data_IF_709286035546
#
_entry.id   IF_709286035546
#
_cell.length_a   1.000
_cell.length_b   1.000
_cell.length_c   1.000
_cell.angle_alpha   90.00
_cell.angle_beta   90.00
_cell.angle_gamma   90.00
#
_symmetry.space_group_name_H-M   'P 1'
#
loop_
_entity.id
_entity.type
_entity.pdbx_description
1 polymer ?
#
# COMPACT_ATOMS: atom_id res chain seq x y z
N UNK A 1 2.13 -8.07 12.59
CA UNK A 1 3.16 -7.74 11.67
C UNK A 1 4.71 -8.04 11.49
N UNK A 2 5.39 -8.24 13.15
CA UNK A 2 6.97 -8.51 13.47
C UNK A 2 7.05 -10.00 12.33
N UNK A 3 6.46 -10.87 12.74
CA UNK A 3 6.51 -12.30 12.56
C UNK A 3 6.57 -12.18 10.84
N UNK A 4 5.88 -11.47 10.10
CA UNK A 4 5.13 -11.28 8.35
C UNK A 4 6.75 -10.61 8.31
N UNK A 5 7.09 -9.58 8.73
CA UNK A 5 8.66 -8.28 8.75
C UNK A 5 9.78 -9.71 8.55
N UNK A 6 9.76 -10.56 9.54
CA UNK A 6 11.07 -11.34 9.35
C UNK A 6 11.01 -12.80 8.41
N UNK A 7 9.86 -12.98 8.03
CA UNK A 7 9.37 -13.98 6.58
C UNK A 7 9.63 -13.24 5.63
N UNK A 8 9.21 -11.90 5.11
CA UNK A 8 9.61 -11.48 3.98
C UNK A 8 11.28 -11.01 3.85
N UNK A 9 11.91 -11.07 4.80
CA UNK A 9 12.88 -10.38 5.08
C UNK A 9 14.13 -11.44 4.69
N UNK A 10 13.78 -12.71 5.79
CA UNK A 10 14.71 -13.74 5.63
C UNK A 10 14.31 -14.80 3.94
N UNK A 11 12.89 -14.44 3.53
CA UNK A 11 12.32 -15.22 2.57
C UNK A 11 12.85 -15.16 1.02
N UNK A 12 12.41 -13.46 1.06
CA UNK A 12 12.75 -12.32 -0.15
C UNK A 12 13.40 -11.74 0.11
N UNK A 13 14.68 -11.79 0.84
CA UNK A 13 15.87 -10.19 0.67
C UNK A 13 16.31 -9.58 -0.68
N UNK A 14 16.08 -9.88 -1.75
CA UNK A 14 16.02 -9.35 -2.91
C UNK A 14 14.98 -8.74 -3.00
N UNK A 15 13.85 -8.42 -3.05
CA UNK A 15 12.62 -7.92 -2.69
C UNK A 15 12.59 -6.56 -1.85
N UNK A 16 13.41 -6.91 -0.60
CA UNK A 16 13.66 -5.86 0.30
C UNK A 16 14.79 -5.31 -0.11
N UNK A 17 15.97 -5.65 -0.64
CA UNK A 17 16.89 -5.00 -1.50
C UNK A 17 16.76 -4.16 -2.78
N UNK A 18 15.77 -4.77 -3.76
CA UNK A 18 15.32 -3.44 -4.49
C UNK A 18 14.50 -2.66 -4.00
N UNK A 19 13.59 -2.58 -3.10
CA UNK A 19 12.88 -1.58 -2.44
C UNK A 19 14.09 -0.30 -1.88
N UNK A 20 14.80 -0.82 -0.85
CA UNK A 20 16.05 -0.32 -0.44
C UNK A 20 16.48 0.80 -1.56
N UNK A 21 16.96 -0.05 -2.44
CA UNK A 21 17.93 0.75 -3.70
C UNK A 21 17.38 1.72 -4.39
N UNK A 22 15.55 1.09 -4.23
CA UNK A 22 14.98 2.23 -5.09
C UNK A 22 14.03 3.51 -4.21
N UNK A 23 15.16 4.71 -4.75
CA UNK A 23 14.59 6.29 -4.03
C UNK A 23 13.58 6.58 -5.02
N UNK A 24 12.65 7.61 -3.73
CA UNK A 24 11.85 8.43 -4.57
C UNK A 24 12.42 9.75 -4.94
N UNK A 25 13.47 9.96 -4.66
CA UNK A 25 14.70 11.40 -5.03
C UNK A 25 15.54 10.84 -6.32
N UNK A 26 15.62 11.63 -6.99
CA UNK A 26 16.19 11.76 -8.25
C UNK A 26 18.19 11.62 -8.17
N UNK A 27 18.35 12.43 -6.89
CA UNK A 27 19.40 12.18 -6.43
C UNK A 27 19.70 12.95 -5.43
N UNK A 28 20.81 12.80 -4.27
CA UNK A 28 21.31 13.04 -3.20
C UNK A 28 20.39 14.60 -2.53
N UNK A 29 21.00 15.55 -3.67
CA UNK A 29 20.67 16.86 -3.72
C UNK A 29 19.86 17.53 -3.66
N UNK A 30 18.59 16.40 -3.63
CA UNK A 30 17.36 17.36 -3.44
C UNK A 30 16.32 16.03 -3.45
N UNK A 31 15.79 16.24 -2.56
CA UNK A 31 14.98 15.38 -1.79
C UNK A 31 13.61 15.66 -2.02
N UNK A 32 12.49 13.95 -2.22
CA UNK A 32 11.11 14.68 -2.59
C UNK A 32 10.34 14.90 -1.66
N UNK A 33 9.76 15.78 -1.67
CA UNK A 33 8.86 16.57 -0.41
C UNK A 33 7.77 15.82 0.28
N UNK A 34 7.50 14.89 -0.74
CA UNK A 34 6.19 13.61 -0.29
C UNK A 34 6.82 12.40 0.24
N UNK A 35 8.16 11.90 0.17
CA UNK A 35 8.76 11.07 0.45
C UNK A 35 10.64 11.46 1.42
N UNK A 36 10.38 11.83 2.19
CA UNK A 36 11.28 12.70 2.84
C UNK A 36 11.91 11.45 3.40
N UNK A 37 11.65 10.56 3.75
CA UNK A 37 12.28 9.07 4.32
C UNK A 37 12.94 8.55 3.15
N UNK A 38 12.35 8.82 1.84
CA UNK A 38 13.71 8.24 0.34
C UNK A 38 13.93 7.34 -0.08
N UNK A 39 13.64 6.25 0.51
CA UNK A 39 13.36 4.80 0.15
C UNK A 39 12.36 4.07 0.05
N UNK A 40 11.86 3.07 -1.17
CA UNK A 40 10.56 2.30 -0.96
C UNK A 40 10.49 1.47 0.41
N UNK A 41 11.51 1.16 0.61
CA UNK A 41 11.96 0.35 2.12
C UNK A 41 11.23 0.91 3.11
N UNK A 42 12.17 1.62 3.27
CA UNK A 42 11.59 2.86 4.36
C UNK A 42 10.03 3.48 4.60
N UNK A 43 9.34 3.56 3.53
CA UNK A 43 8.00 3.71 3.13
C UNK A 43 6.91 2.72 3.30
N UNK A 44 7.59 1.43 2.88
CA UNK A 44 7.13 0.59 3.44
C UNK A 44 7.11 -0.18 5.23
N UNK A 45 8.19 0.09 5.48
CA UNK A 45 8.20 -0.10 6.95
C UNK A 45 7.27 1.06 7.77
N UNK A 46 7.00 2.32 7.69
CA UNK A 46 6.41 3.02 8.03
C UNK A 46 4.52 2.83 7.83
N UNK A 47 4.41 2.34 6.26
CA UNK A 47 2.95 1.86 6.21
C UNK A 47 2.64 0.89 7.27
N UNK A 48 3.71 -0.31 7.25
CA UNK A 48 3.67 -1.42 8.09
C UNK A 48 3.34 -0.87 9.65
N UNK A 49 4.09 -0.28 10.25
CA UNK A 49 3.81 0.18 11.44
C UNK A 49 2.99 0.78 11.43
N UNK A 50 1.94 1.95 10.53
CA UNK A 50 1.09 2.60 10.88
C UNK A 50 -0.58 1.19 10.75
N UNK A 51 -0.50 0.16 9.99
CA UNK A 51 -1.56 -1.03 10.47
C UNK A 51 -1.15 -1.86 11.16
N UNK A 52 -0.06 -1.74 12.13
CA UNK A 52 0.09 -2.91 13.16
C UNK A 52 -0.55 -1.52 14.27
N UNK A 53 0.27 -0.45 14.36
CA UNK A 53 -0.33 0.59 15.53
C UNK A 53 -1.88 0.58 15.21
N UNK A 54 -2.73 0.70 14.30
CA UNK A 54 -3.95 0.90 13.86
C UNK A 54 -5.04 -0.23 14.41
N UNK A 55 -4.29 -1.56 14.49
CA UNK A 55 -5.01 -3.10 14.63
C UNK A 55 -5.15 -3.76 13.76
N UNK A 56 -5.32 -2.85 12.33
CA UNK A 56 -5.73 -3.52 11.34
C UNK A 56 -5.58 -5.41 10.85
N UNK A 57 -6.67 -5.29 9.88
CA UNK A 57 -6.97 -7.24 9.68
C UNK A 57 -5.36 -7.39 9.05
N UNK A 58 -4.84 -9.01 9.15
CA UNK A 58 -3.92 -9.39 8.75
C UNK A 58 -3.81 -9.43 6.66
N UNK A 59 -5.01 -9.28 6.53
CA UNK A 59 -5.12 -8.67 5.20
C UNK A 59 -4.75 -7.41 4.63
N UNK A 60 -4.92 -6.37 5.63
CA UNK A 60 -4.09 -5.18 5.26
C UNK A 60 -2.92 -4.79 6.09
N UNK A 61 -2.43 -6.20 6.22
CA UNK A 61 -0.83 -5.70 7.18
C UNK A 61 -0.22 -6.47 6.21
N UNK A 62 -0.62 -7.07 5.00
CA UNK A 62 -0.19 -8.26 4.32
C UNK A 62 0.43 -7.31 3.20
N UNK A 63 -0.70 -6.85 2.73
CA UNK A 63 -1.17 -5.79 1.40
C UNK A 63 -0.16 -4.49 2.14
N UNK A 64 -0.29 -3.96 3.17
CA UNK A 64 1.02 -2.77 3.53
C UNK A 64 2.12 -3.45 3.48
N UNK A 65 2.54 -4.50 3.44
CA UNK A 65 3.81 -4.77 3.00
C UNK A 65 4.33 -4.83 1.77
N UNK A 66 3.44 -5.48 1.02
CA UNK A 66 3.60 -5.87 -0.39
C UNK A 66 2.74 -4.47 -1.08
N UNK A 67 2.28 -3.79 -1.11
CA UNK A 67 1.43 -2.62 -2.04
C UNK A 67 3.00 -1.95 -3.38
N UNK A 68 4.00 -1.78 -2.85
CA UNK A 68 5.19 -1.49 -3.55
C UNK A 68 5.83 -1.92 -3.78
N UNK A 69 6.11 -3.35 -3.75
CA UNK A 69 7.06 -4.30 -4.11
C UNK A 69 7.41 -4.26 -5.82
N UNK A 70 6.59 -3.62 -6.50
CA UNK A 70 6.37 -3.59 -8.08
C UNK A 70 7.38 -2.03 -8.55
N UNK A 71 7.70 -1.00 -7.37
CA UNK A 71 8.28 0.00 -7.55
C UNK A 71 9.61 0.00 -8.29
N UNK A 72 10.16 -1.00 -7.79
CA UNK A 72 11.73 -0.39 -8.30
C UNK A 72 12.38 -1.43 -9.92
N UNK A 73 11.08 -2.31 -10.22
CA UNK A 73 10.56 -2.71 -11.16
C UNK A 73 10.06 -1.76 -12.67
N UNK A 74 9.15 -0.65 -12.02
CA UNK A 74 8.63 0.23 -12.82
C UNK A 74 9.17 1.91 -12.81
N UNK A 75 10.24 1.86 -11.66
CA UNK A 75 11.17 3.12 -11.43
C UNK A 75 11.21 4.18 -13.14
N UNK A 76 11.07 4.91 -13.39
CA UNK A 76 11.42 5.79 -14.61
C UNK A 76 12.00 7.29 -14.05
N UNK A 77 12.75 7.83 -14.32
CA UNK A 77 13.36 9.13 -14.34
C UNK A 77 13.31 9.83 -15.45
N UNK A 78 12.08 10.88 -15.30
CA UNK A 78 12.16 12.11 -16.25
C UNK A 78 13.40 12.68 -16.49
N UNK A 79 13.80 12.47 -17.37
CA UNK A 79 15.45 13.21 -17.84
C UNK A 79 14.97 14.75 -17.58
N UNK A 80 13.87 15.38 -18.09
CA UNK A 80 13.53 16.84 -18.10
C UNK A 80 13.40 17.62 -16.89
N UNK A 81 12.68 16.69 -16.26
CA UNK A 81 12.25 17.59 -14.81
C UNK A 81 13.30 17.01 -13.39
N UNK A 82 13.89 15.98 -13.61
CA UNK A 82 14.41 15.52 -12.75
C UNK A 82 13.79 14.44 -11.36
N UNK A 83 12.26 13.84 -12.18
CA UNK A 83 11.29 13.72 -11.45
C UNK A 83 11.52 12.25 -11.30
N UNK A 84 11.23 11.31 -10.34
CA UNK A 84 10.95 9.80 -10.50
C UNK A 84 9.45 9.48 -10.14
N UNK A 85 9.33 8.47 -11.23
CA UNK A 85 8.01 8.28 -11.35
C UNK A 85 7.66 6.81 -11.87
N UNK A 86 6.57 6.36 -11.28
CA UNK A 86 6.49 4.46 -10.60
C UNK A 86 5.19 4.23 -11.68
N UNK A 87 5.34 4.43 -13.01
CA UNK A 87 4.28 4.21 -13.17
C UNK A 87 3.22 2.47 -13.49
N UNK A 88 2.46 2.10 -13.70
CA UNK A 88 1.78 0.97 -13.48
C UNK A 88 2.38 -0.15 -11.91
N UNK A 89 3.15 0.32 -11.20
CA UNK A 89 3.59 -0.11 -9.86
C UNK A 89 2.71 -0.88 -9.25
N UNK A 90 0.93 -0.41 -9.01
CA UNK A 90 0.03 -1.23 -8.78
C UNK A 90 -0.18 -2.45 -9.00
N UNK A 91 -0.54 -2.45 -10.32
CA UNK A 91 -0.50 -4.21 -11.00
C UNK A 91 0.63 -4.91 -10.92
N UNK A 92 1.70 -4.01 -11.68
CA UNK A 92 2.77 -5.12 -11.42
C UNK A 92 3.42 -5.30 -9.57
N UNK A 93 2.91 -4.41 -8.93
CA UNK A 93 3.18 -5.15 -7.09
C UNK A 93 2.26 -6.17 -6.69
N UNK A 94 1.38 -6.12 -7.21
CA UNK A 94 0.04 -6.97 -7.26
C UNK A 94 0.75 -8.47 -7.43
N UNK A 95 0.80 -8.30 -9.20
CA UNK A 95 1.44 -9.39 -10.14
C UNK A 95 2.32 -10.10 -9.18
N UNK A 96 3.51 -9.39 -8.77
CA UNK A 96 4.29 -10.10 -8.16
C UNK A 96 4.48 -10.65 -6.84
N UNK A 97 3.28 -10.15 -6.21
CA UNK A 97 2.36 -10.80 -5.15
C UNK A 97 1.94 -12.20 -4.91
N UNK A 98 1.75 -12.21 -6.07
CA UNK A 98 0.80 -13.68 -5.80
C UNK A 98 1.91 -14.79 -5.64
N UNK A 99 2.84 -15.37 -5.68
CA UNK A 99 3.70 -16.38 -5.21
C UNK A 99 4.14 -15.83 -3.70
N UNK A 100 3.72 -14.46 -3.16
CA UNK A 100 4.16 -14.60 -1.54
C UNK A 100 2.70 -14.69 -0.91
N UNK A 101 1.79 -14.52 -1.40
CA UNK A 101 0.66 -14.73 -0.92
C UNK A 101 0.26 -16.03 -0.57
N UNK A 102 0.42 -16.85 -1.75
CA UNK A 102 0.24 -18.58 -1.46
C UNK A 102 1.20 -18.72 -0.72
N UNK A 103 2.55 -18.52 -0.68
CA UNK A 103 3.44 -18.60 0.82
C UNK A 103 2.68 -18.16 2.16
N UNK A 104 2.53 -17.56 2.08
CA UNK A 104 1.28 -16.97 3.68
C UNK A 104 0.01 -18.28 3.81
N UNK A 105 -0.71 -17.96 2.50
CA UNK A 105 -1.66 -19.30 2.90
C UNK A 105 -1.20 -20.68 3.52
N UNK A 106 -0.27 -21.26 2.84
CA UNK A 106 0.30 -22.33 3.35
C UNK A 106 1.01 -22.36 4.57
N UNK A 107 1.07 -20.88 5.28
CA UNK A 107 2.09 -20.92 6.87
C UNK A 107 0.80 -20.84 7.38
N UNK A 108 -0.28 -20.83 7.16
CA UNK A 108 -1.43 -19.90 7.71
C UNK A 108 -1.40 -18.76 8.59
N UNK A 109 -1.11 -17.61 7.73
CA UNK A 109 -0.64 -16.30 8.12
C UNK A 109 -2.13 -15.97 7.63
N UNK A 110 -2.58 -15.76 6.19
CA UNK A 110 -3.99 -16.04 6.00
C UNK A 110 -4.59 -17.64 5.91
N UNK A 111 -5.82 -17.36 5.84
CA UNK A 111 -6.83 -18.85 5.88
C UNK A 111 -6.81 -18.78 4.93
N UNK A 112 -7.07 -18.59 3.91
CA UNK A 112 -7.31 -19.09 2.68
C UNK A 112 -6.99 -17.87 1.55
N UNK A 113 -7.50 -18.64 0.16
CA UNK A 113 -7.29 -18.21 -1.20
C UNK A 113 -7.84 -16.95 -1.35
N UNK A 114 -8.95 -17.05 -0.41
CA UNK A 114 -10.03 -16.10 -0.55
C UNK A 114 -9.02 -14.48 -0.35
N UNK A 115 -8.95 -14.47 1.05
CA UNK A 115 -7.66 -13.58 1.43
C UNK A 115 -6.94 -13.40 0.55
N UNK A 116 -6.24 -14.13 0.02
CA UNK A 116 -4.75 -14.20 -0.83
C UNK A 116 -5.59 -12.73 -1.96
N UNK A 117 -6.50 -13.62 -2.48
CA UNK A 117 -7.17 -12.60 -3.62
C UNK A 117 -7.67 -11.31 -3.18
N UNK A 118 -7.93 -11.26 -1.96
CA UNK A 118 -8.44 -9.99 -1.50
C UNK A 118 -7.01 -8.72 -1.37
N UNK A 119 -5.94 -9.73 -0.81
CA UNK A 119 -4.52 -8.75 -0.54
C UNK A 119 -3.93 -8.42 -2.20
N UNK A 120 -4.40 -9.08 -2.71
CA UNK A 120 -3.56 -8.80 -4.43
C UNK A 120 -4.44 -7.88 -4.82
N UNK A 121 -5.70 -7.89 -4.81
CA UNK A 121 -7.16 -6.75 -5.18
C UNK A 121 -6.66 -5.25 -4.99
N UNK A 122 -6.11 -5.67 -3.45
CA UNK A 122 -5.84 -4.23 -2.54
C UNK A 122 -4.57 -3.92 -2.79
N UNK A 123 -3.61 -4.52 -3.22
CA UNK A 123 -2.60 -3.64 -3.78
C UNK A 123 -2.88 -3.59 -4.88
N UNK A 124 -3.49 -4.05 -6.10
CA UNK A 124 -3.98 -3.33 -7.47
C UNK A 124 -4.82 -1.93 -7.52
N UNK A 125 -5.45 -1.36 -6.18
CA UNK A 125 -5.97 -0.73 -5.99
C UNK A 125 -5.95 0.55 -5.20
N UNK A 126 -4.54 0.52 -4.14
CA UNK A 126 -4.50 1.27 -3.65
C UNK A 126 -4.53 2.95 -3.69
N UNK A 127 -3.52 3.08 -4.99
CA UNK A 127 -3.83 4.27 -5.79
C UNK A 127 -4.84 4.70 -5.99
N UNK A 128 -5.84 4.09 -6.05
CA UNK A 128 -7.13 4.47 -6.90
C UNK A 128 -7.64 5.51 -6.23
N UNK A 129 -7.61 5.74 -4.65
CA UNK A 129 -8.42 6.50 -3.54
C UNK A 129 -7.43 8.01 -3.57
N UNK A 130 -6.44 7.83 -4.47
CA UNK A 130 -5.47 9.52 -4.92
C UNK A 130 -5.96 9.67 -6.15
N UNK A 131 -6.67 8.90 -7.48
CA UNK A 131 -7.05 9.55 -8.20
C UNK A 131 -8.48 9.93 -8.06
N UNK A 132 -9.58 9.34 -7.09
CA UNK A 132 -10.82 9.93 -6.81
C UNK A 132 -11.17 10.55 -5.57
N UNK A 133 -11.49 11.77 -5.82
CA UNK A 133 -12.10 12.53 -4.67
C UNK A 133 -13.57 12.07 -4.11
N UNK A 134 -14.12 12.24 -4.91
CA UNK A 134 -16.02 12.04 -4.78
C UNK A 134 -15.97 10.98 -3.83
N UNK A 135 -16.44 11.30 -3.00
CA UNK A 135 -17.07 10.11 -2.02
C UNK A 135 -18.05 9.56 -2.39
N UNK A 136 -19.15 10.51 -3.26
CA UNK A 136 -20.20 9.57 -3.58
C UNK A 136 -19.77 8.46 -4.98
N UNK A 137 -19.00 8.90 -5.53
CA UNK A 137 -18.46 8.09 -6.68
C UNK A 137 -17.62 6.65 -6.44
N UNK A 138 -16.82 6.95 -5.25
CA UNK A 138 -16.21 5.99 -4.48
C UNK A 138 -16.83 5.04 -3.97
N UNK A 139 -18.08 5.47 -2.89
CA UNK A 139 -18.91 4.58 -2.39
C UNK A 139 -20.23 3.43 -3.40
N UNK A 140 -20.51 4.54 -4.51
CA UNK A 140 -20.88 3.18 -5.13
C UNK A 140 -20.37 2.73 -5.95
N UNK A 141 -19.02 2.78 -6.52
CA UNK A 141 -18.11 1.75 -6.56
C UNK A 141 -17.97 0.64 -5.75
N UNK A 142 -17.87 0.33 -4.49
CA UNK A 142 -17.88 -0.23 -3.75
C UNK A 142 -18.94 -0.68 -3.11
N UNK A 143 -19.73 -0.22 -2.64
CA UNK A 143 -21.04 -0.47 -2.01
C UNK A 143 -21.41 -1.92 -2.26
N UNK A 144 -21.19 -2.56 -3.09
CA UNK A 144 -21.71 -4.11 -2.96
C UNK A 144 -20.34 -5.07 -2.39
N UNK A 145 -19.52 -4.70 -1.68
CA UNK A 145 -18.25 -5.34 -0.93
C UNK A 145 -17.69 -4.24 -0.18
N UNK A 146 -18.43 -4.34 1.21
CA UNK A 146 -18.04 -3.17 1.88
C UNK A 146 -17.06 -3.82 2.91
N UNK A 147 -16.72 -4.65 3.09
CA UNK A 147 -15.69 -5.47 3.98
C UNK A 147 -14.00 -5.26 3.04
N UNK A 148 -14.22 -5.33 2.02
CA UNK A 148 -12.96 -4.81 0.64
C UNK A 148 -12.72 -3.40 0.70
N UNK A 149 -14.02 -2.89 1.17
CA UNK A 149 -13.87 -1.29 0.59
C UNK A 149 -13.24 -0.94 1.90
N UNK A 150 -13.84 -1.38 3.23
CA UNK A 150 -13.27 -1.02 4.53
C UNK A 150 -11.77 -1.27 4.55
N UNK A 151 -11.27 -2.59 4.10
CA UNK A 151 -9.92 -2.32 4.24
C UNK A 151 -8.88 -1.88 3.11
N UNK A 152 -9.95 -1.68 1.91
CA UNK A 152 -9.07 -0.59 1.08
C UNK A 152 -8.44 1.08 1.54
N UNK A 153 -9.65 1.42 2.32
CA UNK A 153 -9.27 2.72 3.30
C UNK A 153 -8.56 2.33 4.23
N UNK A 154 -8.90 0.95 5.07
CA UNK A 154 -7.75 1.04 5.26
C UNK A 154 -6.28 1.14 5.46
N UNK A 155 -5.76 0.41 4.06
CA UNK A 155 -4.67 0.32 3.56
C UNK A 155 -4.28 1.96 3.28
N UNK A 156 -5.03 2.65 2.32
CA UNK A 156 -4.83 4.32 1.99
C UNK A 156 -4.46 4.98 3.55
N UNK A 157 -5.04 4.73 4.59
CA UNK A 157 -4.84 5.17 5.90
C UNK A 157 -3.63 4.77 5.94
N UNK A 158 -2.56 4.16 6.09
CA UNK A 158 -1.65 3.18 6.36
C UNK A 158 -0.29 3.87 5.73
N UNK A 159 -1.22 3.81 3.94
CA UNK A 159 0.29 5.05 2.56
C UNK A 159 0.37 6.55 2.97
N UNK A 160 -1.05 6.96 3.72
CA UNK A 160 -0.98 8.42 4.16
C UNK A 160 0.15 8.82 5.24
N UNK A 161 -0.41 8.27 6.20
CA UNK A 161 0.09 8.45 7.68
C UNK A 161 1.54 7.76 7.20
N UNK A 162 2.51 6.60 6.75
CA UNK A 162 3.40 6.04 6.26
C UNK A 162 4.15 7.15 5.76
N UNK A 163 3.76 8.31 5.53
CA UNK A 163 4.76 9.66 4.84
C UNK A 163 5.39 10.31 5.51
N UNK A 164 6.68 10.90 5.45
CA UNK A 164 7.55 12.14 6.02
C UNK A 164 6.88 13.39 4.98
N UNK A 165 5.74 13.98 4.85
CA UNK A 165 5.90 14.72 4.41
C UNK A 165 4.96 15.97 4.99
N UNK A 166 4.64 17.42 4.43
CA UNK A 166 4.09 18.41 4.99
C UNK A 166 2.56 18.13 5.15
N UNK A 167 1.75 17.46 3.74
CA UNK A 167 0.28 17.04 3.77
C UNK A 167 0.15 15.86 4.39
N UNK A 168 1.02 14.98 5.05
CA UNK A 168 0.75 14.02 5.47
C UNK A 168 -0.89 13.79 6.36
N UNK A 169 -1.45 13.09 6.38
CA UNK A 169 -2.85 13.31 6.90
C UNK A 169 -3.83 14.12 6.13
N UNK A 170 -3.49 14.68 5.70
CA UNK A 170 -4.03 16.03 4.84
C UNK A 170 -4.88 15.53 3.63
N UNK A 171 -5.42 14.66 3.37
CA UNK A 171 -5.92 14.09 2.76
C UNK A 171 -7.00 14.62 2.21
N UNK A 172 -7.00 15.12 0.63
CA UNK A 172 -8.27 15.65 0.23
C UNK A 172 -9.65 14.27 0.20
N UNK A 173 -9.25 13.24 0.35
CA UNK A 173 -10.23 11.95 0.90
C UNK A 173 -10.57 12.25 2.34
N UNK A 174 -11.95 12.56 2.45
CA UNK A 174 -12.46 12.48 3.85
C UNK A 174 -13.15 11.08 4.12
N UNK A 175 -11.78 10.04 4.24
CA UNK A 175 -11.83 8.82 4.41
C UNK A 175 -12.62 7.92 5.75
N UNK A 176 -12.58 9.61 6.59
CA UNK A 176 -13.46 9.40 7.86
C UNK A 176 -15.34 8.69 7.60
N UNK A 177 -15.67 10.34 6.74
CA UNK A 177 -17.10 10.07 6.66
C UNK A 177 -17.54 8.67 5.68
N UNK A 178 -16.33 8.27 4.98
CA UNK A 178 -16.78 7.07 3.95
C UNK A 178 -16.84 6.08 5.14
N UNK A 179 -16.22 5.76 5.82
CA UNK A 179 -16.04 4.84 6.63
C UNK A 179 -17.31 4.89 7.65
N UNK A 180 -17.51 6.25 7.76
CA UNK A 180 -19.09 6.26 8.41
C UNK A 180 -20.24 5.69 8.12
N UNK A 181 -20.43 6.45 6.35
CA UNK A 181 -21.57 5.87 5.35
C UNK A 181 -21.69 4.60 5.37
N UNK A 182 -19.90 3.95 5.76
CA UNK A 182 -20.07 2.08 5.07
C UNK A 182 -20.61 1.57 6.48
N UNK A 183 -20.43 1.85 7.82
CA UNK A 183 -21.20 1.60 9.16
C UNK A 183 -22.71 1.37 8.82
N UNK A 184 -23.06 3.21 8.46
CA UNK A 184 -24.60 2.85 8.36
C UNK A 184 -25.05 2.23 7.41
N UNK A 185 -24.53 1.71 6.21
CA UNK A 185 -24.68 0.60 5.58
C UNK A 185 -24.96 -0.65 5.40
N UNK A 186 -23.91 -1.15 6.51
CA UNK A 186 -23.55 -2.19 6.68
C UNK A 186 -24.96 -3.00 8.09
N UNK A 187 -25.56 -1.97 8.54
CA UNK A 187 -26.96 -2.50 9.24
C UNK A 187 -28.32 -2.68 8.42
#
# INVERSE_FOLDING_TARGET
MVELLHWFQTNYPELKFALLSSHHNFDDSDTNPYHVEGDCWSHTMLVCKIAELKGYDKVVQVAALLHDIGKPASRKVNSQNNHVQFFGHEVLSSKMAEPLVEDLVKRSFLENMDEAKEVLELIALHAYLYQESDVDIIYEKFKNRLDFFKHLLELRVCDDLGRFSKTMGESTLDTQAILEKIEKNSC
#
